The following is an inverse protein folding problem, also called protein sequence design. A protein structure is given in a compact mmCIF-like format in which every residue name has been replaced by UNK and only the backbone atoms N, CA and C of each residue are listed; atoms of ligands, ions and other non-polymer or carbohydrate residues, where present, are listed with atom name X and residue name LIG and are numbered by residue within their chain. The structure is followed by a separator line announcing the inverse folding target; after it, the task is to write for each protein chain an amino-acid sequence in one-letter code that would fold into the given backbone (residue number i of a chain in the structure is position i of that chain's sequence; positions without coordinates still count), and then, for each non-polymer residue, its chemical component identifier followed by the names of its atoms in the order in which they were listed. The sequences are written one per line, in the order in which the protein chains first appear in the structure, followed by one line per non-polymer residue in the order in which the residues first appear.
data_IF_741948808404
#
_entry.id   IF_741948808404
#
_cell.length_a   1.000
_cell.length_b   1.000
_cell.length_c   1.000
_cell.angle_alpha   90.00
_cell.angle_beta   90.00
_cell.angle_gamma   90.00
#
_symmetry.space_group_name_H-M   'P 1'
#
loop_
_entity.id
_entity.type
_entity.pdbx_description
1 polymer ?
#
# COMPACT_ATOMS: atom_id res chain seq x y z
N UNK A 1 55.93 -13.18 31.13
CA UNK A 1 56.10 -12.00 29.31
C UNK A 1 54.59 -12.32 29.14
N UNK A 2 53.81 -11.65 28.82
CA UNK A 2 52.52 -11.76 28.30
C UNK A 2 52.89 -11.86 26.22
N UNK A 3 52.70 -12.57 26.02
CA UNK A 3 52.79 -12.73 24.52
C UNK A 3 51.69 -11.90 23.88
N UNK A 4 51.71 -10.38 23.29
CA UNK A 4 50.43 -10.13 22.68
C UNK A 4 50.77 -11.03 21.22
N UNK A 5 49.23 -11.19 20.85
CA UNK A 5 48.87 -12.35 19.52
C UNK A 5 48.66 -11.07 18.40
N UNK A 6 49.53 -11.50 17.49
CA UNK A 6 49.47 -10.60 16.51
C UNK A 6 48.22 -10.39 16.13
N UNK A 7 48.03 -9.39 15.83
CA UNK A 7 46.42 -8.51 14.95
C UNK A 7 46.83 -8.71 14.14
N UNK A 8 46.06 -9.28 12.89
CA UNK A 8 46.74 -10.07 11.49
C UNK A 8 45.46 -8.80 11.18
N UNK A 9 45.81 -7.30 10.13
CA UNK A 9 45.44 -6.74 9.61
C UNK A 9 44.56 -6.89 8.60
N UNK A 10 43.77 -6.65 8.24
CA UNK A 10 42.64 -6.80 6.17
C UNK A 10 43.79 -6.42 5.63
N UNK A 11 43.92 -6.93 4.24
CA UNK A 11 44.62 -6.64 3.48
C UNK A 11 43.72 -5.83 2.27
N UNK A 12 44.23 -4.86 1.70
CA UNK A 12 43.30 -4.08 0.89
C UNK A 12 42.82 -4.19 -0.52
N UNK A 13 43.31 -5.75 -0.72
CA UNK A 13 43.19 -6.37 -1.62
C UNK A 13 41.93 -7.35 -1.32
N UNK A 14 41.70 -7.50 -0.06
CA UNK A 14 40.19 -8.40 0.21
C UNK A 14 39.23 -7.52 0.50
N UNK A 15 39.46 -6.13 0.85
CA UNK A 15 38.72 -5.25 0.82
C UNK A 15 37.85 -4.92 -0.17
N UNK A 16 38.83 -4.99 -1.36
CA UNK A 16 38.53 -4.69 -2.78
C UNK A 16 37.64 -5.57 -3.52
N UNK A 17 37.61 -7.07 -3.21
CA UNK A 17 37.04 -7.71 -3.57
C UNK A 17 35.44 -8.02 -3.34
N UNK A 18 35.68 -7.38 -2.12
CA UNK A 18 34.28 -7.72 -1.14
C UNK A 18 33.38 -6.78 -1.54
N UNK A 19 34.02 -5.16 -1.80
CA UNK A 19 33.16 -4.27 -2.08
C UNK A 19 32.82 -4.27 -3.74
N UNK A 20 33.35 -4.92 -4.12
CA UNK A 20 32.96 -5.46 -5.86
C UNK A 20 31.90 -6.34 -6.10
N UNK A 21 32.30 -7.30 -5.20
CA UNK A 21 30.93 -8.37 -5.09
C UNK A 21 29.62 -7.41 -4.38
N UNK A 22 29.61 -6.40 -3.59
CA UNK A 22 28.88 -6.31 -2.97
C UNK A 22 28.04 -5.15 -4.02
N UNK A 23 28.84 -4.48 -4.84
CA UNK A 23 28.40 -3.57 -5.87
C UNK A 23 27.99 -4.85 -7.16
N UNK A 24 28.09 -5.71 -7.40
CA UNK A 24 27.34 -5.98 -8.24
C UNK A 24 25.94 -6.76 -7.60
N UNK A 25 25.87 -7.27 -6.25
CA UNK A 25 24.54 -7.36 -5.76
C UNK A 25 22.92 -6.34 -5.77
N UNK A 26 24.10 -5.13 -5.31
CA UNK A 26 23.24 -4.01 -5.39
C UNK A 26 22.91 -3.67 -6.33
N UNK A 27 23.17 -3.56 -7.10
CA UNK A 27 22.91 -3.23 -8.93
C UNK A 27 21.97 -3.99 -9.40
N UNK A 28 22.02 -5.68 -8.42
CA UNK A 28 20.16 -6.22 -8.62
C UNK A 28 19.57 -5.94 -8.12
N UNK A 29 19.89 -5.94 -6.83
CA UNK A 29 18.88 -5.66 -5.56
C UNK A 29 18.20 -4.18 -5.27
N UNK A 30 18.80 -3.01 -5.91
CA UNK A 30 17.80 -2.05 -6.05
C UNK A 30 16.59 -1.52 -6.64
N UNK A 31 16.79 -1.80 -7.78
CA UNK A 31 15.75 -1.83 -9.13
C UNK A 31 14.53 -2.92 -8.62
N UNK A 32 14.99 -4.30 -8.42
CA UNK A 32 14.08 -5.20 -8.03
C UNK A 32 13.64 -5.21 -6.41
N UNK A 33 14.25 -4.45 -5.72
CA UNK A 33 13.29 -3.70 -4.38
C UNK A 33 12.53 -2.67 -4.37
N UNK A 34 13.03 -1.84 -5.42
CA UNK A 34 12.03 -0.78 -6.08
C UNK A 34 10.72 -0.91 -6.18
N UNK A 35 10.62 -2.04 -7.02
CA UNK A 35 9.44 -2.62 -7.79
C UNK A 35 8.50 -3.57 -6.76
N UNK A 36 9.39 -4.45 -6.27
CA UNK A 36 8.38 -4.73 -5.02
C UNK A 36 7.72 -4.05 -3.94
N UNK A 37 8.21 -3.02 -3.58
CA UNK A 37 7.96 -1.76 -2.83
C UNK A 37 6.52 -1.53 -3.79
N UNK A 38 6.58 -0.99 -4.72
CA UNK A 38 5.50 -0.83 -5.62
C UNK A 38 4.22 -1.85 -5.57
N UNK A 39 4.47 -2.97 -5.65
CA UNK A 39 3.59 -4.05 -5.97
C UNK A 39 2.96 -4.09 -4.32
N UNK A 40 3.33 -3.85 -3.12
CA UNK A 40 3.18 -3.93 -2.29
C UNK A 40 1.91 -2.61 -1.67
N UNK A 41 2.43 -1.13 -2.43
CA UNK A 41 1.57 -0.19 -2.44
C UNK A 41 0.66 -0.65 -3.14
N UNK A 42 0.67 -0.74 -4.12
CA UNK A 42 -0.69 -1.13 -5.14
C UNK A 42 -1.88 -2.35 -4.38
N UNK A 43 -0.79 -3.48 -3.71
CA UNK A 43 -1.48 -4.26 -3.06
C UNK A 43 -2.54 -3.53 -1.32
N UNK A 44 -1.76 -2.72 -1.38
CA UNK A 44 -2.81 -2.11 -0.02
C UNK A 44 -3.98 -1.15 -0.30
N UNK A 45 -3.45 -0.48 -1.75
CA UNK A 45 -4.75 0.15 -2.15
C UNK A 45 -5.81 -1.07 -2.74
N UNK A 46 -5.49 -2.23 -3.70
CA UNK A 46 -6.46 -3.16 -4.05
C UNK A 46 -6.84 -3.41 -2.41
N UNK A 47 -6.71 -3.48 -1.12
CA UNK A 47 -7.51 -4.04 0.24
C UNK A 47 -8.38 -3.12 0.58
N UNK A 48 -7.53 -2.12 0.49
CA UNK A 48 -8.08 -1.00 0.96
C UNK A 48 -9.72 -0.59 0.20
N UNK A 49 -9.96 -0.70 -0.77
CA UNK A 49 -10.63 -0.82 -1.87
C UNK A 49 -11.82 -2.05 -1.38
N UNK A 50 -11.22 -3.19 -1.30
CA UNK A 50 -12.63 -3.89 -1.38
C UNK A 50 -12.89 -4.36 0.59
N UNK A 51 -12.07 -3.61 1.59
CA UNK A 51 -12.53 -3.43 2.80
C UNK A 51 -13.59 -2.01 2.77
N UNK A 52 -13.53 -0.82 1.69
CA UNK A 52 -14.31 -0.07 2.01
C UNK A 52 -15.22 -0.38 1.14
N UNK A 53 -15.45 -1.64 0.14
CA UNK A 53 -16.69 -1.30 -0.77
C UNK A 53 -17.53 -2.66 1.17
N UNK A 54 -17.06 -3.42 1.43
CA UNK A 54 -17.64 -4.29 2.72
C UNK A 54 -18.21 -3.11 3.36
N UNK A 55 -17.72 -1.99 4.03
CA UNK A 55 -17.87 -1.03 4.84
C UNK A 55 -19.44 -0.52 4.18
N UNK A 56 -19.38 0.09 2.87
CA UNK A 56 -20.30 0.22 2.47
C UNK A 56 -21.55 -0.62 2.18
N UNK A 57 -21.08 -1.60 1.47
CA UNK A 57 -22.55 -2.81 1.75
C UNK A 57 -23.10 -2.66 3.53
N UNK A 58 -21.79 -2.66 4.80
CA UNK A 58 -22.80 -2.86 5.93
C UNK A 58 -23.59 -1.13 6.54
N UNK A 59 -22.87 -0.30 5.68
CA UNK A 59 -24.01 1.18 6.14
C UNK A 59 -25.24 0.65 5.18
N UNK A 60 -25.45 0.15 4.19
CA UNK A 60 -26.39 -0.08 3.42
C UNK A 60 -27.06 -0.95 3.78
N UNK A 61 -26.76 -2.10 4.65
CA UNK A 61 -27.66 -3.01 5.34
C UNK A 61 -27.92 -2.61 6.31
N UNK A 62 -27.33 -1.15 6.77
CA UNK A 62 -28.10 -0.46 8.39
C UNK A 62 -29.33 0.74 8.01
N UNK A 63 -28.63 1.06 6.88
CA UNK A 63 -29.66 2.74 6.37
C UNK A 63 -30.61 2.45 5.66
N UNK A 64 -30.65 1.33 4.73
CA UNK A 64 -30.94 1.30 3.41
C UNK A 64 -30.54 2.40 1.98
N UNK A 65 -29.81 2.87 1.94
CA UNK A 65 -29.08 3.45 1.31
C UNK A 65 -27.51 3.70 1.68
N UNK A 66 -26.70 3.89 0.12
CA UNK A 66 -25.23 3.64 0.65
C UNK A 66 -24.74 4.93 0.76
N UNK A 67 -23.85 5.64 1.79
CA UNK A 67 -23.30 6.68 1.64
C UNK A 67 -23.84 7.75 1.02
N UNK A 68 -24.14 8.79 1.13
CA UNK A 68 -24.09 10.30 0.17
C UNK A 68 -22.25 10.38 -0.30
N UNK A 69 -21.81 10.86 -1.03
CA UNK A 69 -21.30 10.80 -1.93
C UNK A 69 -19.72 11.26 -1.31
N UNK A 70 -18.59 10.53 -1.01
CA UNK A 70 -17.56 10.87 -0.24
C UNK A 70 -15.92 11.27 -1.15
N UNK A 71 -15.92 12.16 -1.24
CA UNK A 71 -15.22 13.08 -2.32
C UNK A 71 -13.63 12.18 -2.08
N UNK A 72 -13.41 12.03 -0.83
CA UNK A 72 -11.29 11.56 -0.40
C UNK A 72 -11.79 11.13 0.72
N UNK A 73 -10.79 9.38 0.64
CA UNK A 73 -10.60 8.87 2.17
C UNK A 73 -9.13 8.41 1.89
N UNK A 74 -8.59 9.24 3.70
CA UNK A 74 -6.80 8.76 3.42
C UNK A 74 -6.42 8.03 5.17
N UNK A 75 -5.84 8.05 4.79
CA UNK A 75 -5.41 7.60 6.52
C UNK A 75 -5.61 8.08 7.54
N UNK A 76 -5.75 9.97 7.40
CA UNK A 76 -6.39 10.71 8.33
C UNK A 76 -7.71 11.45 8.16
N UNK A 77 -8.04 11.05 6.90
CA UNK A 77 -9.53 11.23 6.38
C UNK A 77 -10.37 10.40 6.45
N UNK A 78 -11.37 10.01 6.91
CA UNK A 78 -12.50 9.56 7.29
C UNK A 78 -14.24 9.92 7.24
N UNK A 79 -14.69 9.53 6.24
CA UNK A 79 -16.29 9.93 6.49
C UNK A 79 -17.06 8.96 7.42
N UNK A 80 -17.87 10.01 8.33
CA UNK A 80 -18.32 9.35 9.65
C UNK A 80 -18.77 8.04 9.23
N UNK A 81 -19.52 8.02 8.26
CA UNK A 81 -20.68 7.13 7.32
C UNK A 81 -19.97 5.42 7.02
N UNK A 82 -18.02 6.07 7.60
CA UNK A 82 -17.43 4.63 7.41
C UNK A 82 -16.06 4.40 9.04
N UNK A 83 -17.21 4.79 10.01
CA UNK A 83 -16.27 5.30 11.09
C UNK A 83 -17.07 4.22 11.66
N UNK A 84 -18.61 3.91 11.73
CA UNK A 84 -19.06 2.96 12.35
C UNK A 84 -18.29 1.32 12.13
N UNK A 85 -17.96 1.31 11.00
CA UNK A 85 -17.38 -0.14 10.19
C UNK A 85 -16.00 0.03 10.78
N UNK A 86 -15.13 0.73 11.32
CA UNK A 86 -13.71 1.52 11.65
C UNK A 86 -12.79 1.44 10.34
N UNK A 87 -13.32 1.66 9.55
CA UNK A 87 -12.75 1.84 8.29
C UNK A 87 -11.64 3.01 8.16
N UNK A 88 -10.53 2.38 7.95
CA UNK A 88 -9.51 3.72 7.94
C UNK A 88 -8.47 3.25 7.04
N UNK A 89 -8.17 4.24 5.82
CA UNK A 89 -7.34 3.62 5.14
C UNK A 89 -5.60 3.55 5.32
N UNK A 90 -5.00 2.70 4.25
CA UNK A 90 -3.30 2.48 4.72
C UNK A 90 -2.87 3.63 4.49
N UNK A 91 -1.92 4.38 5.17
CA UNK A 91 -1.11 5.26 4.69
C UNK A 91 -0.45 5.08 3.10
N UNK A 92 -0.48 6.51 2.68
CA UNK A 92 -0.28 6.97 1.04
C UNK A 92 -1.33 6.03 0.65
N UNK A 93 -2.35 5.49 0.59
CA UNK A 93 -3.73 5.24 0.12
C UNK A 93 -4.31 6.33 -0.35
N UNK A 94 -5.09 6.92 -0.99
CA UNK A 94 -6.48 7.58 -1.09
C UNK A 94 -7.20 7.05 -1.70
N UNK A 95 -8.65 7.18 -1.46
CA UNK A 95 -9.70 6.70 -1.74
C UNK A 95 -10.60 7.48 -2.49
N UNK A 96 -11.41 7.87 -3.61
CA UNK A 96 -12.17 7.90 -3.80
C UNK A 96 -14.02 7.36 -4.21
N UNK A 97 -14.90 7.92 -3.33
CA UNK A 97 -16.38 7.12 -3.20
C UNK A 97 -17.18 7.89 -3.81
N UNK A 98 -17.77 7.73 -4.62
CA UNK A 98 -19.07 8.49 -5.05
C UNK A 98 -20.38 7.44 -5.09
N UNK A 99 -21.40 7.55 -4.53
CA UNK A 99 -22.82 7.34 -4.65
C UNK A 99 -23.77 7.25 -6.22
N UNK A 100 -24.22 6.71 -6.36
CA UNK A 100 -25.84 6.88 -6.80
C UNK A 100 -26.60 6.10 -6.19
N UNK A 101 -28.00 6.62 -6.09
CA UNK A 101 -29.36 6.38 -5.61
C UNK A 101 -29.50 4.26 -4.71
N UNK A 102 -28.37 3.57 -5.84
CA UNK A 102 -28.37 2.35 -5.05
C UNK A 102 -27.55 1.31 -5.53
N UNK A 103 -26.25 2.35 -6.26
CA UNK A 103 -25.04 1.93 -6.63
C UNK A 103 -23.57 3.09 -6.26
N UNK A 104 -22.67 2.13 -6.12
CA UNK A 104 -21.44 3.44 -5.88
C UNK A 104 -20.74 2.46 -6.89
N UNK A 105 -19.46 3.78 -7.05
CA UNK A 105 -18.25 3.37 -7.78
C UNK A 105 -17.07 4.47 -6.38
N UNK A 106 -15.88 3.31 -6.51
CA UNK A 106 -14.82 3.64 -5.49
C UNK A 106 -13.41 3.41 -6.09
N UNK A 107 -12.52 4.41 -6.41
CA UNK A 107 -11.26 4.35 -6.91
C UNK A 107 -10.19 4.32 -5.55
N UNK A 108 -8.97 3.72 -5.69
CA UNK A 108 -8.30 3.95 -4.95
C UNK A 108 -6.90 3.42 -5.50
N UNK A 109 -6.18 4.21 -4.89
CA UNK A 109 -4.13 4.41 -5.36
C UNK A 109 -3.71 4.76 -4.57
N UNK A 110 -2.00 4.49 -4.43
CA UNK A 110 -1.28 4.51 -2.93
C UNK A 110 0.26 5.53 -4.32
N UNK A 111 0.37 6.30 -3.47
CA UNK A 111 1.36 7.58 -3.66
C UNK A 111 2.53 6.74 -4.43
N UNK A 112 2.92 5.94 -3.45
CA UNK A 112 4.21 4.69 -3.85
C UNK A 112 3.97 3.21 -4.57
N UNK A 113 3.07 3.55 -4.95
CA UNK A 113 2.28 2.63 -6.49
C UNK A 113 2.06 2.94 -8.16
N UNK A 114 1.47 2.33 -8.85
CA UNK A 114 1.38 2.60 -10.08
C UNK A 114 0.11 1.74 -10.49
N UNK A 115 -0.73 1.74 -10.06
CA UNK A 115 -2.14 1.11 -10.43
C UNK A 115 -3.25 2.16 -9.40
N UNK A 116 -4.46 2.65 -10.31
CA UNK A 116 -5.33 2.92 -9.51
C UNK A 116 -6.47 1.43 -9.85
N UNK A 117 -6.85 0.96 -8.78
CA UNK A 117 -8.23 0.04 -8.63
C UNK A 117 -9.63 0.95 -8.74
N UNK A 118 -10.57 0.31 -9.51
CA UNK A 118 -11.85 1.14 -9.42
C UNK A 118 -12.77 -0.38 -9.14
N UNK A 119 -13.95 0.09 -7.54
CA UNK A 119 -14.80 -0.90 -7.45
C UNK A 119 -15.77 -0.18 -8.19
N UNK A 120 -17.23 -1.19 -8.78
CA UNK A 120 -18.26 -0.68 -9.34
C UNK A 120 -19.36 -2.03 -8.91
N UNK A 121 -20.03 -1.56 -7.86
CA UNK A 121 -21.08 -1.87 -7.34
C UNK A 121 -22.27 -2.95 -8.39
N UNK A 122 -22.31 -1.77 -9.41
CA UNK A 122 -23.44 -2.12 -10.33
C UNK A 122 -22.62 -3.35 -11.10
N UNK A 123 -21.13 -3.21 -11.46
CA UNK A 123 -20.81 -3.90 -12.04
C UNK A 123 -20.12 -5.45 -11.22
N UNK A 124 -20.44 -5.50 -10.38
CA UNK A 124 -19.75 -6.83 -9.64
C UNK A 124 -19.25 -7.11 -9.28
N UNK A 125 -18.25 -5.61 -8.74
CA UNK A 125 -17.16 -5.50 -7.91
C UNK A 125 -15.76 -5.19 -8.32
N UNK A 126 -14.71 -5.10 -8.06
CA UNK A 126 -13.19 -4.62 -8.65
C UNK A 126 -13.11 -4.62 -10.14
N UNK A 127 -12.70 -3.91 -10.66
CA UNK A 127 -12.21 -3.62 -11.98
C UNK A 127 -10.78 -3.19 -12.33
#
# INVERSE_FOLDING_TARGET
MKTLKGEKGFTLIELLVVVAIIGILVAIAIPQFANYKKQANDGAAEADIRNLALAAESYYATNGAYPASVTTITSTTTSAAFDGAGFKATKNVTLAFTNATTTFTATASNSGGTKTFTWNSASGGLQ
#
